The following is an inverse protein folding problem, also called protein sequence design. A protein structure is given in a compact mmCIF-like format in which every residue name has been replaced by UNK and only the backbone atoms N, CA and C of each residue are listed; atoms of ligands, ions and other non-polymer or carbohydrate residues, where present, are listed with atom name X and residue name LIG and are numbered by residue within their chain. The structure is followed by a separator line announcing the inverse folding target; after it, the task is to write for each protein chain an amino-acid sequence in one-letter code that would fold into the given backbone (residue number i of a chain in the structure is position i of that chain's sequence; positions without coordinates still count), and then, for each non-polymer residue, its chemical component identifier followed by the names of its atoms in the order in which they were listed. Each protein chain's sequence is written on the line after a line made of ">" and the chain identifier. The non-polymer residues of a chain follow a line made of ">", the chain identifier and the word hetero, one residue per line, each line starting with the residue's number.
data_IF_235844515465
#
_entry.id   IF_235844515465
#
_cell.length_a   1.000
_cell.length_b   1.000
_cell.length_c   1.000
_cell.angle_alpha   90.00
_cell.angle_beta   90.00
_cell.angle_gamma   90.00
#
_symmetry.space_group_name_H-M   'P 1'
#
loop_
_entity.id
_entity.type
_entity.pdbx_description
1 polymer ?
#
# COMPACT_ATOMS: atom_id res chain seq x y z
N UNK A 1 9.65 20.59 36.05
CA UNK A 1 10.09 19.34 35.24
C UNK A 1 10.99 18.41 35.89
N UNK A 2 10.50 16.97 36.16
CA UNK A 2 11.72 16.54 36.65
C UNK A 2 12.64 16.07 35.93
N UNK A 3 13.86 15.67 36.01
CA UNK A 3 14.81 15.27 35.28
C UNK A 3 14.49 13.72 34.38
N UNK A 4 14.10 13.27 34.68
CA UNK A 4 12.97 11.97 33.84
C UNK A 4 11.94 12.80 32.97
N UNK A 5 11.26 13.47 32.85
CA UNK A 5 10.20 13.93 32.10
C UNK A 5 11.26 14.55 31.06
N UNK A 6 12.40 15.30 30.90
CA UNK A 6 13.44 15.63 30.25
C UNK A 6 14.11 14.72 29.56
N UNK A 7 14.68 13.76 29.61
CA UNK A 7 14.95 12.58 29.45
C UNK A 7 14.01 11.36 28.32
N UNK A 8 13.20 11.63 29.07
CA UNK A 8 11.74 10.87 27.40
C UNK A 8 11.62 12.01 26.76
N UNK A 9 11.40 13.31 26.66
CA UNK A 9 11.33 14.40 25.84
C UNK A 9 12.07 14.06 24.88
N UNK A 10 13.51 14.07 25.45
CA UNK A 10 14.51 14.09 24.43
C UNK A 10 14.65 12.90 23.57
N UNK A 11 14.38 11.74 23.88
CA UNK A 11 14.43 10.67 23.64
C UNK A 11 13.49 10.16 22.37
N UNK A 12 12.31 11.21 22.96
CA UNK A 12 10.61 11.24 21.99
C UNK A 12 10.97 11.93 20.82
N UNK A 13 11.94 13.14 20.91
CA UNK A 13 12.08 14.17 19.62
C UNK A 13 13.00 13.28 18.86
N UNK A 14 14.30 12.85 19.31
CA UNK A 14 15.25 11.70 18.68
C UNK A 14 14.56 10.55 17.71
N UNK A 15 13.46 9.88 18.45
CA UNK A 15 12.51 9.22 17.99
C UNK A 15 11.81 9.62 16.55
N UNK A 16 10.98 10.65 16.91
CA UNK A 16 10.26 11.67 16.09
C UNK A 16 11.16 12.41 14.31
N UNK A 17 12.34 12.37 15.01
CA UNK A 17 13.36 13.14 14.13
C UNK A 17 13.78 11.92 13.25
N UNK A 18 13.79 10.91 13.62
CA UNK A 18 14.83 9.10 12.65
C UNK A 18 13.40 9.17 11.77
N UNK A 19 12.18 8.98 12.18
CA UNK A 19 10.97 8.49 11.65
C UNK A 19 10.44 9.49 10.32
N UNK A 20 11.00 11.34 10.87
CA UNK A 20 10.87 12.01 9.63
C UNK A 20 12.20 12.21 9.02
N UNK A 21 13.93 11.47 8.96
CA UNK A 21 14.46 11.59 8.76
C UNK A 21 14.11 10.04 7.54
N UNK A 22 13.36 9.07 8.19
CA UNK A 22 13.36 7.82 6.95
C UNK A 22 12.10 7.75 6.23
N UNK A 23 10.86 8.88 6.68
CA UNK A 23 10.15 8.79 5.94
C UNK A 23 10.45 10.20 4.67
N UNK A 24 11.59 10.72 4.69
CA UNK A 24 12.29 12.05 3.59
C UNK A 24 12.67 10.70 2.49
N UNK A 25 13.52 10.37 3.29
CA UNK A 25 14.67 9.47 2.41
C UNK A 25 13.71 8.16 1.61
N UNK A 26 12.73 7.45 2.13
CA UNK A 26 11.64 6.59 1.35
C UNK A 26 10.84 7.48 0.54
N UNK A 27 10.24 8.73 1.04
CA UNK A 27 9.85 9.40 -0.47
C UNK A 27 10.42 9.63 -2.17
N UNK A 28 11.52 9.91 -1.33
CA UNK A 28 12.71 10.62 -2.23
C UNK A 28 12.89 9.24 -3.23
N UNK A 29 13.39 8.44 -2.57
CA UNK A 29 13.10 6.92 -3.27
C UNK A 29 12.64 6.53 -4.10
N UNK A 30 10.70 6.40 -3.71
CA UNK A 30 9.93 6.05 -4.58
C UNK A 30 9.43 6.98 -5.39
N UNK A 31 9.71 8.47 -5.36
CA UNK A 31 9.65 9.11 -6.35
C UNK A 31 10.78 9.07 -7.34
N UNK A 32 11.83 8.96 -7.51
CA UNK A 32 12.95 8.77 -8.06
C UNK A 32 12.52 7.48 -8.83
N UNK A 33 12.12 6.26 -8.31
CA UNK A 33 11.51 5.10 -8.72
C UNK A 33 10.33 5.35 -9.30
N UNK A 34 9.25 6.02 -9.57
CA UNK A 34 8.03 6.03 -9.87
C UNK A 34 8.15 7.12 -11.22
N UNK A 35 9.06 8.10 -11.33
CA UNK A 35 9.12 9.03 -12.26
C UNK A 35 10.37 8.45 -13.49
N UNK A 36 11.36 7.52 -13.07
CA UNK A 36 12.67 6.78 -13.98
C UNK A 36 11.80 6.02 -15.11
N UNK A 37 12.19 6.62 -15.83
CA UNK A 37 11.81 5.90 -17.65
C UNK A 37 11.33 4.66 -17.68
N UNK A 38 12.66 3.58 -17.12
CA UNK A 38 12.47 2.13 -17.00
C UNK A 38 12.22 1.68 -16.23
N UNK A 39 11.76 2.01 -14.65
CA UNK A 39 10.91 1.61 -13.88
C UNK A 39 9.66 1.99 -13.69
N UNK A 40 8.95 3.28 -13.92
CA UNK A 40 8.06 4.32 -13.45
C UNK A 40 6.66 3.61 -14.04
N UNK A 41 6.05 3.78 -13.38
CA UNK A 41 4.47 3.95 -13.57
C UNK A 41 4.02 4.78 -15.06
N UNK A 42 3.51 3.88 -16.27
CA UNK A 42 3.34 4.79 -17.47
C UNK A 42 2.58 6.15 -17.44
N UNK A 43 1.31 5.75 -16.57
CA UNK A 43 0.57 7.31 -15.89
C UNK A 43 1.52 8.08 -15.87
N UNK A 44 2.33 8.02 -14.53
CA UNK A 44 3.23 9.04 -13.84
C UNK A 44 4.23 9.54 -14.86
N UNK A 45 4.69 8.63 -15.45
CA UNK A 45 5.64 8.90 -16.88
C UNK A 45 5.02 10.29 -17.66
N UNK A 46 3.64 9.98 -18.31
CA UNK A 46 2.73 10.79 -18.87
C UNK A 46 2.57 12.37 -18.14
N UNK A 47 2.44 11.80 -16.73
CA UNK A 47 1.72 13.16 -16.01
C UNK A 47 2.61 14.41 -15.50
N UNK A 48 3.82 13.66 -15.81
CA UNK A 48 5.06 14.42 -15.18
C UNK A 48 5.51 15.70 -16.81
N UNK A 49 5.11 15.01 -17.73
CA UNK A 49 4.97 15.90 -18.88
C UNK A 49 4.34 17.04 -18.62
N UNK A 50 3.51 16.97 -17.88
CA UNK A 50 2.12 17.95 -18.04
C UNK A 50 3.01 18.95 -16.49
N UNK A 51 3.49 18.45 -15.37
CA UNK A 51 4.24 19.21 -14.56
C UNK A 51 4.54 20.50 -14.90
N UNK A 52 4.64 21.56 -13.82
CA UNK A 52 5.62 22.74 -13.94
C UNK A 52 6.64 22.74 -13.18
N UNK A 53 7.16 21.34 -12.59
CA UNK A 53 8.79 21.20 -12.33
C UNK A 53 8.74 19.93 -12.41
N UNK A 54 10.39 19.66 -12.50
CA UNK A 54 10.91 18.19 -12.89
C UNK A 54 10.69 16.90 -11.28
N UNK A 55 9.84 16.23 -11.15
CA UNK A 55 9.97 15.27 -9.82
C UNK A 55 11.02 14.78 -9.65
N UNK A 56 12.32 14.13 -10.30
CA UNK A 56 13.43 13.91 -9.97
C UNK A 56 14.14 15.18 -9.52
N UNK A 57 13.95 16.18 -10.03
CA UNK A 57 15.20 17.13 -9.47
C UNK A 57 14.46 17.73 -8.22
N UNK A 58 13.36 18.09 -8.23
CA UNK A 58 12.82 18.90 -7.34
C UNK A 58 12.34 17.93 -6.19
N UNK A 59 11.69 17.00 -5.57
CA UNK A 59 10.98 16.53 -4.42
C UNK A 59 12.44 15.87 -3.75
N UNK A 60 12.36 16.16 -2.76
CA UNK A 60 14.01 15.64 -1.94
C UNK A 60 12.90 14.70 -0.38
N UNK A 61 12.00 15.64 -0.16
CA UNK A 61 11.67 15.24 1.42
C UNK A 61 10.25 15.05 0.97
N UNK A 62 8.93 14.58 1.73
CA UNK A 62 8.01 14.58 2.35
C UNK A 62 7.03 15.58 1.84
N UNK A 63 7.39 16.66 2.61
CA UNK A 63 6.83 17.91 2.28
C UNK A 63 6.52 18.73 0.72
N UNK A 64 7.85 18.09 -0.01
CA UNK A 64 7.96 18.28 -1.31
C UNK A 64 7.05 18.06 -2.51
N UNK A 65 5.77 17.21 -1.65
CA UNK A 65 4.94 16.10 -2.35
C UNK A 65 3.92 17.01 -2.47
N UNK A 66 3.71 18.15 -1.45
CA UNK A 66 3.15 19.36 -1.77
C UNK A 66 2.98 20.04 -3.29
N UNK A 67 3.89 20.03 -4.18
CA UNK A 67 4.09 20.55 -5.11
C UNK A 67 3.25 19.66 -6.24
N UNK A 68 2.93 18.45 -5.87
CA UNK A 68 1.92 17.51 -6.60
C UNK A 68 0.76 18.32 -6.95
N UNK A 69 -0.40 18.36 -7.93
CA UNK A 69 -1.79 18.93 -7.22
C UNK A 69 -2.62 17.56 -6.69
N UNK A 70 -3.64 17.85 -6.17
CA UNK A 70 -4.39 16.82 -5.80
C UNK A 70 -4.50 15.43 -6.38
N UNK A 71 -4.27 14.39 -6.03
CA UNK A 71 -4.74 12.90 -7.09
C UNK A 71 -6.40 13.25 -7.31
N UNK A 72 -6.50 13.02 -8.46
CA UNK A 72 -8.31 13.65 -8.80
C UNK A 72 -9.00 12.07 -9.14
N UNK A 73 -9.48 11.30 -8.48
CA UNK A 73 -10.39 9.84 -7.86
C UNK A 73 -10.46 9.74 -9.74
N UNK A 74 -11.30 10.61 -10.48
CA UNK A 74 -11.75 10.39 -11.65
C UNK A 74 -10.44 9.28 -12.77
N UNK A 75 -8.79 9.65 -12.32
CA UNK A 75 -8.20 9.06 -13.11
C UNK A 75 -8.25 7.09 -12.97
N UNK A 76 -8.98 7.05 -11.62
CA UNK A 76 -9.03 5.75 -11.69
C UNK A 76 -9.90 4.71 -12.41
N UNK A 77 -11.01 5.82 -13.28
CA UNK A 77 -12.43 5.58 -13.72
C UNK A 77 -11.73 5.27 -15.38
N UNK A 78 -11.98 3.83 -15.84
CA UNK A 78 -11.73 3.42 -16.98
C UNK A 78 -10.42 3.32 -18.05
N UNK A 79 -10.18 3.07 -18.73
CA UNK A 79 -8.78 2.98 -19.43
C UNK A 79 -8.36 2.01 -18.93
N UNK A 80 -6.95 1.38 -19.45
CA UNK A 80 -6.05 0.46 -19.32
C UNK A 80 -5.76 0.44 -18.12
N UNK A 81 -5.94 -0.27 -17.37
CA UNK A 81 -5.44 -0.62 -15.78
C UNK A 81 -4.09 -0.86 -15.45
N UNK A 82 -3.76 -1.13 -17.01
CA UNK A 82 -1.66 -1.57 -16.91
C UNK A 82 -1.02 -0.44 -16.74
N UNK A 83 -1.88 1.04 -17.25
CA UNK A 83 -1.01 1.78 -17.26
C UNK A 83 -0.76 2.35 -15.79
N UNK A 84 -1.41 2.06 -14.49
CA UNK A 84 -0.84 2.12 -13.14
C UNK A 84 0.30 0.84 -13.00
N UNK A 85 0.57 0.01 -13.55
CA UNK A 85 1.37 -0.98 -13.19
C UNK A 85 2.84 -0.52 -13.53
N UNK A 86 3.52 -0.38 -12.46
CA UNK A 86 5.14 0.24 -12.59
C UNK A 86 6.05 -0.65 -13.79
N UNK A 87 7.00 -0.01 -15.01
CA UNK A 87 7.43 -1.49 -15.65
C UNK A 87 8.48 -1.97 -15.50
N UNK A 88 9.03 -2.05 -13.87
CA UNK A 88 9.64 -2.61 -13.23
C UNK A 88 8.61 -3.78 -12.91
N UNK A 89 7.52 -3.85 -12.77
CA UNK A 89 6.61 -4.88 -12.49
C UNK A 89 5.61 -5.34 -13.85
N UNK A 90 5.80 -4.90 -15.00
CA UNK A 90 4.96 -5.28 -16.02
C UNK A 90 4.49 -6.73 -16.05
N UNK A 91 5.28 -7.63 -16.19
CA UNK A 91 5.62 -8.72 -16.21
C UNK A 91 5.31 -9.89 -14.47
N UNK A 92 4.22 -8.86 -14.00
CA UNK A 92 3.86 -9.40 -12.67
C UNK A 92 3.09 -9.54 -13.10
N UNK A 93 1.85 -10.58 -12.24
CA UNK A 93 0.84 -11.17 -12.29
C UNK A 93 0.17 -9.90 -11.24
N UNK A 94 -1.20 -9.33 -11.69
CA UNK A 94 -1.78 -8.30 -11.03
C UNK A 94 -3.33 -8.73 -10.09
N UNK A 95 -3.84 -8.17 -9.15
CA UNK A 95 -5.14 -7.87 -8.80
C UNK A 95 -5.93 -6.52 -9.37
N UNK A 96 -7.28 -7.02 -9.72
CA UNK A 96 -7.47 -5.58 -10.03
C UNK A 96 -9.21 -5.55 -9.05
N UNK A 97 -8.83 -4.30 -8.67
CA UNK A 97 -9.69 -3.75 -7.47
C UNK A 97 -10.41 -2.96 -7.87
N UNK A 98 -12.33 -3.11 -8.01
CA UNK A 98 -13.05 -2.07 -8.08
C UNK A 98 -13.91 -1.28 -7.33
N UNK A 99 -14.87 0.09 -7.10
CA UNK A 99 -15.56 0.60 -6.31
C UNK A 99 -17.02 -0.14 -7.15
N UNK A 100 -17.78 -0.06 -6.45
CA UNK A 100 -19.55 -0.48 -6.48
C UNK A 100 -20.42 -0.38 -7.91
N UNK A 101 -19.34 1.33 -8.62
CA UNK A 101 -19.93 1.54 -9.67
C UNK A 101 -21.09 2.22 -9.85
N UNK A 102 -21.77 2.92 -8.82
CA UNK A 102 -22.49 3.31 -8.83
C UNK A 102 -23.50 4.71 -9.21
N UNK A 103 -21.79 5.47 -9.09
CA UNK A 103 -21.98 6.62 -9.64
C UNK A 103 -21.56 6.67 -11.50
N UNK A 104 -21.84 5.43 -11.94
CA UNK A 104 -20.57 5.27 -13.05
C UNK A 104 -19.63 3.91 -13.24
N UNK A 105 -19.09 4.16 -14.64
CA UNK A 105 -17.95 3.16 -14.47
C UNK A 105 -17.13 2.96 -13.06
N UNK A 106 -17.11 1.61 -12.94
CA UNK A 106 -16.15 1.58 -11.39
C UNK A 106 -14.88 2.06 -11.07
N UNK A 107 -14.07 2.41 -10.86
CA UNK A 107 -12.78 2.81 -10.66
C UNK A 107 -12.22 1.69 -10.10
N UNK A 108 -11.25 1.72 -10.83
CA UNK A 108 -10.37 -0.08 -10.42
C UNK A 108 -8.83 0.84 -9.74
N UNK A 109 -8.25 -0.09 -8.98
CA UNK A 109 -6.76 0.06 -8.73
C UNK A 109 -5.71 -1.29 -8.46
N UNK A 110 -5.37 -1.54 -9.06
CA UNK A 110 -4.23 -2.44 -8.80
C UNK A 110 -3.11 -2.67 -7.62
N UNK A 111 -2.97 -4.12 -7.57
CA UNK A 111 -2.29 -4.82 -6.60
C UNK A 111 -1.68 -5.64 -6.91
N UNK A 112 -0.60 -5.94 -6.67
CA UNK A 112 0.38 -7.02 -6.46
C UNK A 112 0.77 -7.95 -5.71
N UNK A 113 1.38 -7.67 -4.95
CA UNK A 113 1.41 -8.33 -3.67
C UNK A 113 1.15 -7.60 -1.95
N UNK A 114 1.41 -6.50 -2.08
CA UNK A 114 1.29 -5.40 -1.52
C UNK A 114 0.28 -5.40 -0.07
N UNK A 115 -1.39 -5.63 -0.66
CA UNK A 115 -1.90 -6.60 -0.04
C UNK A 115 -1.84 -7.20 0.98
N UNK A 116 -1.46 -8.29 0.57
CA UNK A 116 -0.66 -9.54 1.56
C UNK A 116 0.05 -9.08 2.72
N UNK A 117 0.64 -8.09 2.77
CA UNK A 117 1.82 -7.67 3.60
C UNK A 117 0.93 -6.91 4.66
N UNK A 118 0.05 -6.09 3.90
CA UNK A 118 -1.42 -5.04 4.86
C UNK A 118 -1.75 -6.32 5.48
N UNK A 119 -2.19 -7.25 4.75
CA UNK A 119 -3.26 -7.99 6.13
C UNK A 119 -2.36 -9.08 7.11
N UNK A 120 -1.21 -9.45 6.62
CA UNK A 120 -0.24 -9.89 7.94
C UNK A 120 -0.05 -9.47 8.59
N UNK A 121 0.34 -8.23 8.55
CA UNK A 121 0.81 -6.96 9.80
C UNK A 121 -0.77 -6.44 10.53
N UNK A 122 -1.99 -6.67 10.24
CA UNK A 122 -3.29 -6.54 10.32
C UNK A 122 -3.53 -7.14 11.29
N UNK A 123 -2.99 -8.54 10.97
CA UNK A 123 -3.57 -9.83 11.31
C UNK A 123 -2.96 -10.30 12.61
N UNK A 124 -1.33 -10.08 12.72
CA UNK A 124 -0.85 -9.74 13.96
C UNK A 124 -1.07 -9.18 14.75
N UNK A 125 -2.50 -8.20 14.34
CA UNK A 125 -2.67 -7.02 16.00
C UNK A 125 -4.55 -7.76 16.07
N UNK A 126 -4.74 -8.86 15.43
CA UNK A 126 -5.99 -9.43 16.40
C UNK A 126 -5.80 -10.26 17.59
N UNK A 127 -6.56 -10.07 18.54
CA UNK A 127 -6.52 -10.69 20.07
C UNK A 127 -6.60 -12.01 19.34
N UNK A 128 -6.28 -12.79 20.32
CA UNK A 128 -6.55 -14.43 19.60
C UNK A 128 -7.91 -15.03 20.73
N UNK A 129 -8.24 -13.90 21.39
CA UNK A 129 -9.56 -13.74 22.42
C UNK A 129 -10.71 -14.20 21.52
N UNK A 130 -10.55 -13.29 20.45
CA UNK A 130 -11.71 -12.85 20.15
C UNK A 130 -11.83 -13.56 17.95
N UNK A 131 -10.05 -13.88 17.69
CA UNK A 131 -9.82 -14.32 16.36
C UNK A 131 -9.31 -15.30 16.15
N UNK A 132 -9.34 -16.36 17.48
CA UNK A 132 -8.61 -17.84 17.09
C UNK A 132 -8.39 -18.23 16.43
N UNK A 133 -6.66 -18.66 16.22
CA UNK A 133 -6.35 -19.01 14.89
C UNK A 133 -7.18 -20.67 15.02
N UNK A 134 -7.16 -20.93 13.46
CA UNK A 134 -7.83 -21.98 12.80
C UNK A 134 -9.02 -21.78 13.22
N UNK A 135 -9.93 -21.08 13.34
CA UNK A 135 -11.39 -20.57 13.40
C UNK A 135 -12.17 -20.63 12.11
N UNK A 136 -12.94 -20.72 11.50
CA UNK A 136 -13.68 -20.89 10.41
C UNK A 136 -14.27 -19.27 10.08
N UNK A 137 -14.24 -18.52 8.95
CA UNK A 137 -14.12 -17.18 9.06
C UNK A 137 -15.50 -17.41 7.74
N UNK A 138 -16.95 -16.40 8.47
CA UNK A 138 -17.74 -16.00 7.35
C UNK A 138 -17.87 -14.81 6.95
N UNK A 139 -17.77 -14.33 5.61
CA UNK A 139 -17.96 -13.58 4.93
C UNK A 139 -19.52 -13.08 4.54
N UNK A 140 -20.05 -12.11 5.24
CA UNK A 140 -21.17 -11.34 4.63
C UNK A 140 -21.14 -9.85 4.14
N UNK A 141 -20.74 -10.46 2.98
CA UNK A 141 -20.54 -8.93 1.70
C UNK A 141 -20.69 -9.07 0.43
N UNK A 142 -20.28 -8.05 -0.71
CA UNK A 142 -20.53 -8.90 -1.76
C UNK A 142 -19.29 -9.47 -2.12
N UNK A 143 -19.68 -10.38 -3.21
CA UNK A 143 -18.98 -10.67 -3.78
C UNK A 143 -18.49 -10.13 -5.68
N UNK A 144 -17.01 -10.64 -6.07
CA UNK A 144 -16.52 -9.82 -7.10
C UNK A 144 -15.23 -8.89 -6.98
N UNK A 145 -14.96 -8.41 -7.39
CA UNK A 145 -13.39 -7.82 -7.17
C UNK A 145 -13.06 -6.66 -6.34
N UNK A 146 -13.49 -6.99 -4.93
CA UNK A 146 -13.34 -6.30 -4.02
C UNK A 146 -12.18 -6.87 -2.92
N UNK A 147 -11.63 -5.62 -2.55
CA UNK A 147 -10.70 -6.43 -1.52
C UNK A 147 -10.78 -6.82 -0.95
N UNK A 148 -11.75 -6.37 0.14
CA UNK A 148 -12.61 -7.08 1.54
C UNK A 148 -12.95 -8.60 1.75
N UNK A 149 -12.49 -8.99 0.37
CA UNK A 149 -13.33 -10.10 -0.40
C UNK A 149 -11.67 -11.30 0.24
N UNK A 150 -10.69 -11.05 -0.30
CA UNK A 150 -9.21 -11.06 -0.23
C UNK A 150 -8.97 -11.14 0.96
N UNK A 151 -9.27 -9.68 1.91
CA UNK A 151 -8.96 -10.28 3.56
C UNK A 151 -9.27 -11.07 4.29
N UNK A 152 -10.43 -11.12 3.81
CA UNK A 152 -11.26 -12.50 4.79
C UNK A 152 -10.76 -13.67 4.11
N UNK A 153 -10.05 -14.06 2.74
CA UNK A 153 -9.54 -15.12 2.73
C UNK A 153 -8.38 -15.46 2.89
N UNK A 154 -7.23 -13.88 3.17
CA UNK A 154 -6.04 -14.19 3.32
C UNK A 154 -6.48 -14.44 5.44
N UNK A 155 -7.51 -13.86 5.90
CA UNK A 155 -7.26 -13.95 7.54
C UNK A 155 -7.90 -15.15 7.82
N UNK A 156 -8.65 -16.64 6.85
CA UNK A 156 -8.71 -17.91 6.70
C UNK A 156 -7.33 -18.50 6.62
N UNK A 157 -6.76 -18.04 5.58
CA UNK A 157 -5.66 -18.97 5.59
C UNK A 157 -4.67 -18.68 6.54
N UNK A 158 -4.51 -17.70 7.02
CA UNK A 158 -3.25 -17.34 8.16
C UNK A 158 -3.63 -17.61 9.28
N UNK A 159 -5.00 -18.04 9.37
CA UNK A 159 -5.11 -18.60 10.67
C UNK A 159 -5.55 -19.95 11.27
N UNK A 160 -5.11 -20.83 9.87
CA UNK A 160 -5.08 -22.26 9.87
C UNK A 160 -3.42 -22.35 10.34
N UNK A 161 -3.39 -23.45 10.61
CA UNK A 161 -2.44 -24.40 11.32
C UNK A 161 -1.72 -24.69 9.77
N UNK A 162 0.07 -24.31 9.56
CA UNK A 162 0.77 -24.76 8.65
C UNK A 162 0.89 -26.15 8.88
N UNK A 163 0.04 -27.19 8.18
CA UNK A 163 0.34 -28.56 8.24
C UNK A 163 1.67 -28.71 7.77
N UNK A 164 2.58 -29.04 8.81
CA UNK A 164 3.69 -29.66 8.59
C UNK A 164 4.25 -30.60 8.15
N UNK A 165 3.32 -30.97 7.95
CA UNK A 165 3.43 -32.85 6.81
C UNK A 165 4.68 -33.86 8.18
N UNK A 166 4.92 -33.51 9.22
CA UNK A 166 5.37 -35.03 10.11
C UNK A 166 4.32 -35.75 9.93
N UNK A 167 4.27 -36.47 9.03
CA UNK A 167 3.77 -37.67 8.74
C UNK A 167 4.79 -39.02 9.19
N UNK A 168 4.06 -38.79 10.64
CA UNK A 168 5.06 -40.11 11.46
C UNK A 168 4.37 -41.82 11.19
N UNK A 169 5.55 -41.97 10.55
CA UNK A 169 6.04 -43.52 10.05
C UNK A 169 6.05 -44.16 11.46
#
# INVERSE_FOLDING_TARGET
>A
MSTLEQASSQELEAAAKRAKDQLNSHTYEIVQWHFHPSTGCPFWLEKASSLKFDPLKEIHEFDDLKKFDLFEDEWLRGGPVRRWVPKAYADKPIYVFETGGTTGVPKSRIAIEDFRVDYSLFSNTLPDEYFPRGANWLMLGPSGPRRLRLAVEHLDQWSRPVDTGDGGQ
#
